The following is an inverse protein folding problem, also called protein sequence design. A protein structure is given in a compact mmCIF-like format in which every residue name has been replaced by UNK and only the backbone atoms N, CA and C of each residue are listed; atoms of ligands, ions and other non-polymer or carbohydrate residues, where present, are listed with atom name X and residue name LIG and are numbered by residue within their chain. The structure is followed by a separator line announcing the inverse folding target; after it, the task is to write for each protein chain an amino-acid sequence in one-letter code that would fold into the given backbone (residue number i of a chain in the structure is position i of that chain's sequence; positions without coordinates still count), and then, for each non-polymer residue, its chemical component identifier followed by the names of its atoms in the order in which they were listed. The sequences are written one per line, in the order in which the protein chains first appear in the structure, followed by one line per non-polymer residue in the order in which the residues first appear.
data_IF_721481997962
#
_entry.id   IF_721481997962
#
_cell.length_a   1.000
_cell.length_b   1.000
_cell.length_c   1.000
_cell.angle_alpha   90.00
_cell.angle_beta   90.00
_cell.angle_gamma   90.00
#
_symmetry.space_group_name_H-M   'P 1'
#
loop_
_entity.id
_entity.type
_entity.pdbx_description
1 polymer ?
#
# COMPACT_ATOMS: atom_id res chain seq x y z
N UNK A 1 -6.95 22.46 3.74
CA UNK A 1 -6.76 21.93 4.95
C UNK A 1 -5.51 21.08 4.97
N UNK A 2 -4.11 22.04 5.70
CA UNK A 2 -3.26 21.12 5.91
C UNK A 2 -2.76 20.11 6.70
N UNK A 3 -2.04 18.66 6.44
CA UNK A 3 -2.12 17.78 7.07
C UNK A 3 -1.24 17.23 6.89
N UNK A 4 -0.21 17.04 8.09
CA UNK A 4 1.72 16.85 8.36
C UNK A 4 2.10 16.11 9.57
N UNK A 5 2.86 15.10 9.46
CA UNK A 5 3.73 14.53 10.79
C UNK A 5 4.56 13.47 10.60
N UNK A 6 5.15 13.45 11.55
CA UNK A 6 6.57 12.35 11.56
C UNK A 6 5.90 11.01 12.52
N UNK A 7 6.55 10.25 11.33
CA UNK A 7 6.66 8.59 12.05
C UNK A 7 7.66 8.22 12.59
N UNK A 8 8.10 7.68 13.43
CA UNK A 8 9.60 6.81 13.71
C UNK A 8 8.87 5.56 14.43
N UNK A 9 10.01 4.74 13.43
CA UNK A 9 9.46 3.14 13.53
C UNK A 9 11.05 2.68 14.20
N UNK A 10 11.01 1.80 14.73
CA UNK A 10 12.46 0.72 15.17
C UNK A 10 11.95 -0.79 14.99
N UNK A 11 12.67 -1.34 14.80
CA UNK A 11 12.37 -2.73 15.00
C UNK A 11 13.40 -3.48 15.33
N UNK A 12 13.42 -4.53 16.06
CA UNK A 12 14.39 -5.22 16.95
C UNK A 12 14.54 -6.49 16.87
N UNK A 13 15.41 -7.05 16.58
CA UNK A 13 15.39 -8.71 16.39
C UNK A 13 15.87 -9.17 16.96
N UNK A 14 15.52 -10.16 18.45
CA UNK A 14 16.56 -10.46 19.46
C UNK A 14 17.26 -11.85 19.07
N UNK A 15 16.60 -12.53 18.77
CA UNK A 15 17.00 -13.84 18.13
C UNK A 15 18.11 -13.97 16.76
N UNK A 16 18.43 -12.43 16.25
CA UNK A 16 19.05 -12.25 15.17
C UNK A 16 20.25 -11.82 15.32
N UNK A 17 21.48 -11.71 16.50
CA UNK A 17 22.38 -10.63 16.52
C UNK A 17 21.72 -9.25 16.98
N UNK A 18 20.47 -8.86 17.38
CA UNK A 18 20.55 -7.39 18.00
C UNK A 18 19.92 -6.55 17.06
N UNK A 19 20.23 -6.95 15.76
CA UNK A 19 19.88 -6.24 14.76
C UNK A 19 18.48 -5.15 15.12
N UNK A 20 18.91 -3.65 14.68
CA UNK A 20 18.19 -3.21 14.74
C UNK A 20 17.92 -1.53 13.41
N UNK A 21 16.65 -1.90 12.85
CA UNK A 21 16.30 -0.97 11.98
C UNK A 21 15.34 0.12 12.38
N UNK A 22 15.61 1.33 11.65
CA UNK A 22 14.89 2.57 12.21
C UNK A 22 14.32 2.83 10.30
N UNK A 23 12.79 3.64 10.84
CA UNK A 23 12.72 4.28 9.29
C UNK A 23 11.83 5.73 10.46
N UNK A 24 12.55 6.80 10.14
CA UNK A 24 11.56 8.34 10.22
C UNK A 24 11.22 8.54 9.05
N UNK A 25 9.96 9.32 9.10
CA UNK A 25 9.22 9.31 7.96
C UNK A 25 8.63 10.91 8.13
N UNK A 26 8.55 12.05 7.54
CA UNK A 26 7.65 13.00 7.46
C UNK A 26 6.88 12.44 5.82
N UNK A 27 5.51 13.67 6.35
CA UNK A 27 4.50 13.64 5.78
C UNK A 27 3.62 14.82 5.35
N UNK A 28 3.35 15.40 4.21
CA UNK A 28 2.74 16.33 4.15
C UNK A 28 1.11 16.06 3.19
N UNK A 29 0.14 16.64 3.26
CA UNK A 29 -0.83 16.69 2.30
C UNK A 29 -1.42 17.42 2.86
N UNK A 30 -2.21 18.22 1.56
CA UNK A 30 -2.85 19.44 1.23
C UNK A 30 -4.29 19.51 0.79
N UNK A 31 -5.55 19.54 1.27
CA UNK A 31 -6.65 19.42 0.16
C UNK A 31 -7.23 20.88 0.44
N UNK A 32 -6.86 21.02 -1.35
CA UNK A 32 -6.99 22.18 -2.18
C UNK A 32 -9.05 21.93 -2.57
N UNK A 33 -9.63 22.99 -2.36
CA UNK A 33 -11.46 23.41 -2.89
C UNK A 33 -10.59 24.43 -4.27
N UNK A 34 -10.40 23.75 -5.73
CA UNK A 34 -10.20 24.41 -6.48
C UNK A 34 -10.96 24.87 -7.40
N UNK A 35 -12.78 24.42 -6.81
CA UNK A 35 -14.00 25.10 -7.60
C UNK A 35 -14.83 24.35 -6.78
N UNK A 36 -16.43 25.04 -6.27
CA UNK A 36 -17.13 24.38 -5.91
C UNK A 36 -17.52 23.04 -5.87
N UNK A 37 -17.06 22.20 -6.79
CA UNK A 37 -17.21 20.96 -6.62
C UNK A 37 -15.98 20.09 -6.52
N UNK A 38 -14.65 20.59 -6.69
CA UNK A 38 -13.09 20.12 -7.57
C UNK A 38 -12.63 20.02 -5.97
N UNK A 39 -11.92 18.88 -5.33
CA UNK A 39 -10.96 19.05 -4.43
C UNK A 39 -9.99 18.26 -5.22
N UNK A 40 -8.77 18.78 -4.76
CA UNK A 40 -7.05 18.07 -5.12
C UNK A 40 -6.53 18.05 -3.70
N UNK A 41 -5.98 16.94 -3.66
CA UNK A 41 -4.98 16.34 -2.79
C UNK A 41 -3.50 15.96 -2.98
N UNK A 42 -2.87 17.13 -3.01
CA UNK A 42 -1.61 16.50 -3.41
C UNK A 42 -0.36 16.29 -1.63
N UNK A 43 0.27 15.35 -2.29
CA UNK A 43 0.34 14.93 -0.64
C UNK A 43 2.31 14.35 -1.17
N UNK A 44 2.79 14.35 -0.24
CA UNK A 44 4.76 13.86 -0.35
C UNK A 44 4.80 12.90 1.12
N UNK A 45 5.34 12.10 0.88
CA UNK A 45 6.17 11.45 2.16
C UNK A 45 7.57 11.17 1.75
N UNK A 46 8.73 11.39 2.74
CA UNK A 46 9.78 11.42 2.44
C UNK A 46 10.12 9.75 4.13
N UNK A 47 11.12 8.93 3.47
CA UNK A 47 11.09 7.83 4.12
C UNK A 47 12.27 7.84 4.46
N UNK A 48 12.99 7.81 5.17
CA UNK A 48 14.48 7.79 5.77
C UNK A 48 15.01 6.63 6.64
N UNK A 49 15.01 5.40 5.89
CA UNK A 49 15.67 4.25 6.55
C UNK A 49 17.34 3.96 6.90
N UNK A 50 17.10 2.99 8.03
CA UNK A 50 18.54 3.25 8.46
C UNK A 50 19.91 1.87 7.73
N UNK A 51 18.83 1.23 6.47
CA UNK A 51 19.49 0.09 5.92
C UNK A 51 19.32 1.02 4.27
N UNK A 52 18.30 1.09 4.14
CA UNK A 52 17.90 1.55 2.53
C UNK A 52 18.41 3.04 2.53
N UNK A 53 18.46 4.06 2.88
CA UNK A 53 18.84 5.66 2.71
C UNK A 53 17.18 6.42 2.62
N UNK A 54 17.25 7.19 2.00
CA UNK A 54 15.92 8.10 1.66
C UNK A 54 15.37 7.31 0.62
N UNK A 55 13.96 7.58 0.59
CA UNK A 55 12.79 7.62 -0.60
C UNK A 55 11.98 8.43 -0.37
N UNK A 56 11.16 9.16 -1.46
CA UNK A 56 10.53 9.95 -1.68
C UNK A 56 9.05 9.36 -2.23
N UNK A 57 7.80 9.05 -1.81
CA UNK A 57 6.59 8.91 -2.05
C UNK A 57 5.13 9.72 -2.28
N UNK A 58 5.48 10.52 -3.73
CA UNK A 58 4.78 11.22 -4.15
C UNK A 58 2.71 10.91 -4.31
N UNK A 59 2.08 11.70 -4.20
CA UNK A 59 0.64 11.41 -4.14
C UNK A 59 -0.16 12.21 -4.87
N UNK A 60 -0.96 12.14 -5.23
CA UNK A 60 -2.19 13.39 -5.74
C UNK A 60 -3.50 12.79 -5.77
N UNK A 61 -4.61 13.07 -5.18
CA UNK A 61 -5.89 12.65 -5.29
C UNK A 61 -6.80 13.91 -6.21
N UNK A 62 -7.72 13.58 -6.77
CA UNK A 62 -9.10 14.24 -7.41
C UNK A 62 -10.03 13.81 -7.18
N UNK A 63 -10.93 14.95 -6.53
CA UNK A 63 -12.58 13.93 -6.00
C UNK A 63 -13.28 15.39 -6.86
N UNK A 64 -14.75 14.85 -7.31
CA UNK A 64 -15.85 15.75 -7.94
C UNK A 64 -16.87 15.41 -6.89
N UNK A 65 -17.33 16.45 -6.51
CA UNK A 65 -18.96 15.84 -6.34
C UNK A 65 -19.78 16.25 -6.85
N UNK A 66 -20.10 15.06 -7.74
CA UNK A 66 -21.25 15.16 -8.79
C UNK A 66 -22.32 15.65 -8.32
N UNK A 67 -23.06 15.47 -7.06
CA UNK A 67 -23.96 16.02 -6.37
C UNK A 67 -24.22 16.03 -4.72
N UNK A 68 -24.64 16.25 -3.59
CA UNK A 68 -24.70 16.37 -2.68
C UNK A 68 -24.79 14.84 -2.14
N UNK A 69 -24.59 13.88 -2.54
CA UNK A 69 -24.47 12.21 -2.21
C UNK A 69 -23.74 11.61 -3.12
N UNK A 70 -23.22 11.92 -4.40
CA UNK A 70 -22.31 10.90 -4.81
C UNK A 70 -20.95 11.74 -5.09
N UNK A 71 -19.74 11.97 -4.95
CA UNK A 71 -18.21 11.98 -5.27
C UNK A 71 -17.80 10.71 -5.79
N UNK A 72 -17.08 10.85 -6.77
CA UNK A 72 -16.08 10.39 -8.12
C UNK A 72 -14.57 10.52 -7.41
N UNK A 73 -13.74 9.91 -7.97
CA UNK A 73 -12.36 10.34 -7.46
C UNK A 73 -11.57 9.64 -8.26
N UNK A 74 -10.27 10.32 -8.54
CA UNK A 74 -9.20 9.29 -9.09
C UNK A 74 -7.57 9.82 -8.22
N UNK A 75 -7.16 8.52 -7.70
CA UNK A 75 -5.71 9.06 -7.28
C UNK A 75 -4.55 8.21 -7.64
N UNK A 76 -3.45 8.70 -7.46
CA UNK A 76 -2.10 8.17 -7.92
C UNK A 76 -1.02 8.54 -6.66
N UNK A 77 -0.49 7.55 -6.54
CA UNK A 77 0.12 7.32 -4.95
C UNK A 77 1.42 6.04 -5.63
N UNK A 78 2.59 6.80 -4.98
CA UNK A 78 3.93 6.27 -4.89
C UNK A 78 3.92 5.09 -3.51
N UNK A 79 4.70 4.54 -3.65
CA UNK A 79 5.52 3.89 -2.58
C UNK A 79 6.46 2.91 -2.51
N UNK A 80 7.25 2.66 -1.15
CA UNK A 80 7.96 2.64 -0.91
C UNK A 80 8.03 1.36 0.44
N UNK A 81 8.46 0.06 0.43
CA UNK A 81 8.71 -1.04 1.21
C UNK A 81 9.59 -1.73 1.56
N UNK A 82 10.52 -1.13 2.66
CA UNK A 82 11.71 -1.83 3.35
C UNK A 82 11.75 -3.33 3.41
N UNK A 83 12.34 -4.34 3.05
CA UNK A 83 12.51 -5.04 3.73
C UNK A 83 11.87 -5.72 5.42
N UNK A 84 11.25 -6.78 5.20
CA UNK A 84 11.74 -6.90 7.28
C UNK A 84 13.07 -7.89 7.55
N UNK A 85 13.22 -7.12 9.03
CA UNK A 85 14.42 -7.67 9.43
C UNK A 85 14.54 -9.27 9.40
N UNK A 86 13.24 -9.88 9.50
CA UNK A 86 13.43 -11.21 8.72
C UNK A 86 13.36 -12.16 7.79
N UNK A 87 12.91 -10.50 6.70
CA UNK A 87 13.70 -11.44 5.43
C UNK A 87 15.04 -11.47 5.27
N UNK A 88 15.53 -10.07 5.80
CA UNK A 88 16.94 -10.02 5.91
C UNK A 88 18.19 -11.14 6.38
N UNK A 89 17.60 -11.19 7.81
CA UNK A 89 18.27 -11.38 8.91
C UNK A 89 17.90 -12.90 9.48
N UNK A 90 17.01 -13.92 8.92
CA UNK A 90 16.72 -14.66 9.56
C UNK A 90 17.71 -16.04 8.70
N UNK A 91 18.63 -16.89 9.64
CA UNK A 91 19.36 -17.86 9.25
C UNK A 91 19.12 -18.91 8.44
N UNK A 92 17.46 -19.07 8.14
CA UNK A 92 17.84 -20.08 7.36
C UNK A 92 17.24 -19.77 5.86
N UNK A 93 16.39 -18.34 5.89
CA UNK A 93 15.77 -18.50 4.77
C UNK A 93 16.37 -16.48 4.42
N UNK A 94 17.01 -16.04 5.39
CA UNK A 94 17.25 -14.58 5.09
C UNK A 94 17.74 -14.29 3.99
N UNK A 95 18.02 -13.37 3.50
CA UNK A 95 18.79 -12.26 2.17
C UNK A 95 18.84 -11.09 2.50
N UNK A 96 20.11 -10.85 3.09
CA UNK A 96 20.75 -9.24 3.28
C UNK A 96 20.94 -8.67 1.80
N UNK A 97 20.45 -9.02 0.70
CA UNK A 97 21.17 -8.44 -0.32
C UNK A 97 19.76 -8.03 -0.88
N UNK A 98 18.39 -8.24 -0.21
CA UNK A 98 17.14 -7.57 -0.65
C UNK A 98 17.11 -6.63 -0.59
N UNK A 99 16.36 -5.67 -1.97
CA UNK A 99 16.13 -4.42 -2.50
C UNK A 99 14.56 -4.04 -1.53
N UNK A 100 14.47 -2.83 -1.44
CA UNK A 100 12.99 -2.24 -0.82
C UNK A 100 12.02 -3.02 -2.25
N UNK A 101 10.94 -2.97 -1.87
CA UNK A 101 10.09 -2.89 -2.81
C UNK A 101 9.56 -1.46 -2.92
N UNK A 102 9.42 -0.87 -4.70
CA UNK A 102 8.67 0.64 -4.98
C UNK A 102 7.89 -0.29 -6.04
N UNK A 103 6.53 1.08 -5.70
CA UNK A 103 5.17 0.95 -6.82
C UNK A 103 5.19 2.06 -6.67
N UNK A 104 3.53 2.40 -7.65
CA UNK A 104 3.01 3.26 -7.48
C UNK A 104 1.05 2.19 -8.20
N UNK A 105 0.29 3.11 -7.58
CA UNK A 105 -0.72 2.50 -7.83
C UNK A 105 -1.54 3.77 -8.01
N UNK A 106 -2.65 3.31 -8.94
CA UNK A 106 -4.03 4.27 -9.65
C UNK A 106 -4.93 3.54 -9.39
N UNK A 107 -6.19 4.94 -9.02
CA UNK A 107 -6.93 4.25 -8.09
C UNK A 107 -8.08 5.18 -8.40
N UNK A 108 -9.58 4.44 -9.20
CA UNK A 108 -11.11 5.23 -9.44
C UNK A 108 -11.73 4.72 -8.30
N UNK A 109 -12.76 5.53 -7.86
CA UNK A 109 -13.72 5.08 -7.13
C UNK A 109 -15.07 6.30 -6.91
N UNK A 110 -16.05 5.64 -6.78
CA UNK A 110 -16.86 5.83 -6.22
C UNK A 110 -18.03 6.30 -4.77
N UNK A 111 -18.04 7.21 -4.33
CA UNK A 111 -18.85 7.14 -2.71
C UNK A 111 -20.04 7.95 -3.03
N UNK A 112 -21.20 6.47 -2.86
CA UNK A 112 -22.30 7.42 -2.53
C UNK A 112 -23.44 6.85 -1.37
N UNK A 113 -23.62 8.06 -1.54
CA UNK A 113 -25.07 8.10 0.14
C UNK A 113 -26.24 7.93 -0.45
N UNK A 114 -27.15 6.63 -0.42
CA UNK A 114 -28.53 6.37 -0.21
C UNK A 114 -29.10 6.87 1.09
N UNK A 115 -29.61 7.67 1.07
CA UNK A 115 -30.84 8.34 2.03
C UNK A 115 -29.92 8.76 2.98
N UNK A 116 -30.30 9.07 3.90
CA UNK A 116 -29.65 9.04 5.18
C UNK A 116 -28.63 8.51 6.09
N UNK A 117 -28.79 6.81 5.61
CA UNK A 117 -28.47 5.21 6.91
C UNK A 117 -27.54 4.63 6.15
N UNK A 118 -27.65 4.59 4.32
CA UNK A 118 -26.65 3.80 3.89
C UNK A 118 -25.76 4.86 3.37
N UNK A 119 -24.21 4.67 3.24
CA UNK A 119 -23.00 4.86 2.24
C UNK A 119 -22.67 3.45 1.65
N UNK A 120 -22.01 3.74 0.52
CA UNK A 120 -21.50 3.02 -0.51
C UNK A 120 -20.44 3.01 -0.87
N UNK A 121 -19.24 2.90 -0.94
CA UNK A 121 -17.99 2.89 -1.07
C UNK A 121 -16.80 1.96 -2.79
N UNK A 122 -16.99 2.24 -4.11
CA UNK A 122 -16.59 1.56 -4.93
C UNK A 122 -15.72 1.65 -5.61
N UNK A 123 -14.40 0.98 -5.51
CA UNK A 123 -13.22 1.36 -5.98
C UNK A 123 -12.31 0.18 -6.90
N UNK A 124 -11.86 0.76 -7.73
CA UNK A 124 -10.93 -0.09 -8.75
C UNK A 124 -9.77 0.59 -8.65
N UNK A 125 -8.35 -0.41 -8.48
CA UNK A 125 -7.40 -0.03 -8.47
C UNK A 125 -6.37 -1.05 -9.53
N UNK A 126 -5.17 -0.13 -9.80
CA UNK A 126 -4.36 -1.10 -10.83
C UNK A 126 -2.78 -0.52 -9.92
N UNK A 127 -2.19 -1.78 -9.87
CA UNK A 127 -0.75 -1.72 -8.56
C UNK A 127 0.10 -1.99 -9.92
N UNK A 128 1.54 -1.26 -9.66
CA UNK A 128 2.81 -2.02 -10.20
C UNK A 128 3.48 -1.85 -9.17
N UNK A 129 4.19 -3.15 -8.85
CA UNK A 129 5.51 -3.28 -7.60
C UNK A 129 6.75 -3.87 -8.56
N UNK A 130 7.52 -2.89 -8.42
CA UNK A 130 9.15 -3.44 -8.74
C UNK A 130 9.68 -4.10 -7.32
N UNK A 131 11.03 -4.91 -7.70
CA UNK A 131 11.52 -5.48 -6.56
C UNK A 131 10.98 -6.21 -5.77
N UNK A 132 10.05 -6.94 -5.69
CA UNK A 132 8.25 -7.61 -5.25
C UNK A 132 9.23 -8.92 -4.18
N UNK A 133 9.06 -8.47 -3.02
CA UNK A 133 10.49 -9.84 -2.48
C UNK A 133 8.96 -11.20 -2.05
N UNK A 134 9.74 -12.15 -2.32
CA UNK A 134 9.17 -13.19 -2.21
C UNK A 134 10.17 -14.50 -2.12
N UNK A 135 9.49 -15.65 -1.23
CA UNK A 135 10.42 -16.68 -0.99
C UNK A 135 10.28 -18.15 -2.14
N UNK A 136 11.49 -18.54 -2.30
CA UNK A 136 11.67 -19.59 -3.01
C UNK A 136 12.49 -20.49 -2.79
N UNK A 137 11.60 -21.76 -3.07
CA UNK A 137 12.40 -22.99 -2.53
C UNK A 137 13.70 -23.27 -3.18
N UNK A 138 14.66 -23.20 -2.88
CA UNK A 138 15.78 -23.71 -3.18
C UNK A 138 16.47 -24.93 -3.18
N UNK A 139 15.97 -25.74 -2.57
CA UNK A 139 16.26 -27.24 -1.97
C UNK A 139 14.62 -27.95 -2.01
N UNK A 140 14.46 -28.16 -2.36
CA UNK A 140 13.01 -28.98 -1.99
C UNK A 140 13.54 -30.54 -1.56
N UNK A 141 14.24 -31.08 -1.27
CA UNK A 141 14.63 -32.27 -0.75
C UNK A 141 14.95 -31.96 0.99
N UNK A 142 15.24 -30.45 1.48
CA UNK A 142 15.55 -29.89 2.62
C UNK A 142 14.51 -28.89 3.14
N UNK A 143 13.47 -28.95 1.74
CA UNK A 143 12.51 -27.78 2.46
C UNK A 143 12.63 -26.75 2.48
N UNK A 144 13.90 -26.30 1.95
CA UNK A 144 14.86 -24.70 2.21
C UNK A 144 14.72 -23.80 1.31
N UNK A 145 14.47 -22.47 1.63
CA UNK A 145 14.86 -21.52 0.60
C UNK A 145 15.34 -20.39 1.01
N UNK A 146 15.13 -19.18 0.40
CA UNK A 146 15.32 -17.89 0.59
C UNK A 146 14.61 -16.68 -0.07
N UNK A 147 14.69 -15.52 0.79
CA UNK A 147 13.75 -14.36 0.52
C UNK A 147 14.63 -13.82 -1.52
N UNK A 148 13.68 -13.72 -2.02
CA UNK A 148 14.64 -13.01 -3.65
C UNK A 148 13.64 -11.88 -3.78
N UNK A 149 14.36 -10.90 -4.20
CA UNK A 149 13.52 -10.15 -5.69
C UNK A 149 13.08 -10.53 -6.68
N UNK A 150 11.78 -10.29 -7.39
CA UNK A 150 10.89 -10.15 -8.54
C UNK A 150 11.13 -9.12 -9.06
N UNK A 151 11.23 -9.52 -9.92
CA UNK A 151 11.15 -7.83 -11.03
C UNK A 151 10.12 -6.84 -11.22
N UNK A 152 8.98 -7.81 -11.80
CA UNK A 152 7.70 -6.52 -11.10
C UNK A 152 6.12 -7.55 -11.36
N UNK A 153 5.61 -6.68 -9.99
CA UNK A 153 4.28 -7.54 -9.98
C UNK A 153 3.37 -6.66 -10.20
N UNK A 154 1.89 -7.17 -11.23
CA UNK A 154 1.29 -6.47 -11.25
C UNK A 154 -0.10 -7.04 -10.81
N UNK A 155 -1.07 -5.73 -10.18
CA UNK A 155 -1.96 -6.38 -9.36
C UNK A 155 -3.44 -5.44 -10.00
N UNK A 156 -4.51 -5.87 -9.98
CA UNK A 156 -5.27 -4.75 -10.15
C UNK A 156 -6.79 -5.57 -9.53
N UNK A 157 -8.20 -4.81 -9.53
CA UNK A 157 -9.07 -5.37 -8.61
C UNK A 157 -10.05 -4.23 -7.94
N UNK A 158 -10.88 -4.87 -7.38
CA UNK A 158 -12.17 -4.10 -7.30
C UNK A 158 -12.30 -3.68 -5.21
N UNK A 159 -12.18 -3.09 -4.77
CA UNK A 159 -12.73 -2.92 -3.28
C UNK A 159 -14.41 -2.84 -3.23
N UNK A 160 -15.33 -3.41 -2.78
CA UNK A 160 -16.67 -2.88 -2.35
C UNK A 160 -16.77 -2.92 -1.08
N UNK A 161 -17.60 -1.45 -0.31
CA UNK A 161 -18.24 -1.76 0.73
C UNK A 161 -19.37 -0.58 1.16
N UNK A 162 -20.25 -1.37 1.70
CA UNK A 162 -21.59 -0.68 2.47
C UNK A 162 -21.69 -1.03 3.43
N UNK A 163 -22.24 0.24 4.27
CA UNK A 163 -22.48 0.23 5.64
C UNK A 163 -23.94 1.29 6.07
N UNK A 164 -24.26 0.52 6.70
CA UNK A 164 -25.88 1.10 6.92
C UNK A 164 -26.10 1.18 8.37
N UNK A 165 -26.09 2.23 8.77
CA UNK A 165 -26.88 2.23 10.34
C UNK A 165 -28.63 1.62 10.53
N UNK A 166 -28.65 0.57 11.16
CA UNK A 166 -29.62 0.03 11.23
C UNK A 166 -30.46 0.82 12.66
N UNK A 167 -30.00 1.70 13.67
CA UNK A 167 -30.48 2.36 14.73
C UNK A 167 -29.51 3.02 15.06
N UNK A 168 -29.65 4.08 16.23
CA UNK A 168 -29.04 4.83 17.31
C UNK A 168 -27.79 4.46 17.37
N UNK A 169 -27.55 3.01 17.87
CA UNK A 169 -26.51 2.81 18.77
C UNK A 169 -26.13 1.35 17.60
N UNK A 170 -26.54 1.20 16.86
CA UNK A 170 -26.06 -0.13 15.65
C UNK A 170 -26.01 0.06 14.33
N UNK A 171 -24.67 -0.31 13.91
CA UNK A 171 -24.18 0.08 12.19
C UNK A 171 -24.10 -1.63 12.04
N UNK A 172 -24.23 -2.07 10.47
CA UNK A 172 -23.58 -3.13 9.97
C UNK A 172 -22.55 -2.71 8.62
N UNK A 173 -21.55 -3.46 8.31
CA UNK A 173 -20.69 -3.03 7.32
C UNK A 173 -20.46 -4.81 6.46
N UNK A 174 -20.64 -3.91 5.02
CA UNK A 174 -20.34 -5.80 4.41
C UNK A 174 -19.34 -5.53 3.52
N UNK A 175 -18.22 -5.61 3.30
CA UNK A 175 -17.14 -5.75 2.31
C UNK A 175 -16.74 -6.62 1.42
N UNK A 176 -16.39 -6.09 0.36
CA UNK A 176 -15.67 -7.08 -0.72
C UNK A 176 -14.64 -7.05 -1.62
N UNK A 177 -13.56 -7.54 -1.38
CA UNK A 177 -12.93 -7.53 -2.33
C UNK A 177 -12.04 -8.51 -3.07
N UNK A 178 -12.08 -7.99 -4.47
CA UNK A 178 -11.55 -9.26 -5.51
C UNK A 178 -9.63 -8.29 -5.76
N UNK A 179 -9.24 -9.29 -6.00
CA UNK A 179 -7.60 -9.02 -6.63
C UNK A 179 -7.27 -9.90 -7.65
N UNK A 180 -6.73 -9.61 -8.87
CA UNK A 180 -6.00 -10.39 -9.72
C UNK A 180 -4.38 -10.23 -9.49
N UNK A 181 -3.93 -10.75 -10.00
CA UNK A 181 -1.98 -11.16 -9.73
C UNK A 181 -1.66 -11.27 -10.73
N UNK A 182 -1.18 -10.10 -11.22
CA UNK A 182 -0.15 -10.97 -12.93
C UNK A 182 1.12 -11.10 -12.42
N UNK A 183 1.37 -12.25 -12.01
CA UNK A 183 3.06 -12.59 -11.56
C UNK A 183 4.01 -12.92 -12.92
N UNK A 184 5.18 -11.62 -13.36
CA UNK A 184 5.73 -11.55 -13.90
C UNK A 184 6.92 -13.37 -14.57
N UNK A 185 6.81 -13.27 -15.90
CA UNK A 185 7.53 -14.78 -16.06
C UNK A 185 9.02 -15.15 -15.00
N UNK A 186 9.50 -13.94 -14.89
CA UNK A 186 10.85 -14.47 -13.62
C UNK A 186 10.70 -15.37 -12.69
N UNK A 187 9.20 -15.66 -12.23
CA UNK A 187 8.77 -16.70 -11.51
C UNK A 187 9.26 -18.04 -12.33
N UNK A 188 8.91 -18.30 -13.33
CA UNK A 188 9.70 -19.43 -14.58
C UNK A 188 10.69 -19.98 -14.71
N UNK A 189 11.87 -18.80 -14.70
CA UNK A 189 13.27 -18.71 -14.81
C UNK A 189 13.84 -20.13 -14.08
N UNK A 190 13.27 -20.12 -12.88
CA UNK A 190 14.07 -20.96 -11.81
C UNK A 190 13.34 -22.62 -11.76
N UNK A 191 13.31 -22.82 -13.01
CA UNK A 191 13.05 -24.30 -13.03
C UNK A 191 14.45 -25.07 -13.05
#
# INVERSE_FOLDING_TARGET
TVVGGIDWRQDKVLNMGGVKLTNTSYFVQDEWKVAPKWTVIPGVRVDHHSAFGTHTSPSISVGYDVNAKTNVYAAYKEYFLAPTPYQLFDGTNGNRNLKPETGHEWSLGVHHKFGKTWNSNLNFFSRSTKDKIGWVMTNPAAFSGEYRNFDTEKAHGINADVRKQLTKHLSARLGYTYTHIDATPTRKANR
#
